data_IF_836091390752
#
_entry.id   IF_836091390752
#
_cell.length_a   1.000
_cell.length_b   1.000
_cell.length_c   1.000
_cell.angle_alpha   90.00
_cell.angle_beta   90.00
_cell.angle_gamma   90.00
#
_symmetry.space_group_name_H-M   'P 1'
#
loop_
_entity.id
_entity.type
_entity.pdbx_description
1 polymer ?
#
# COMPACT_ATOMS: atom_id res chain seq x y z
N UNK A 1 35.29 25.19 10.33
CA UNK A 1 35.87 23.80 10.96
C UNK A 1 34.60 23.53 9.80
N UNK A 2 35.42 22.69 9.37
CA UNK A 2 34.64 21.56 7.93
C UNK A 2 33.59 20.55 8.26
N UNK A 3 32.90 20.77 7.81
CA UNK A 3 32.01 19.42 6.94
C UNK A 3 31.03 17.68 8.48
N UNK A 4 30.07 18.11 7.94
CA UNK A 4 29.45 16.77 8.24
C UNK A 4 27.93 16.85 7.79
N UNK A 5 28.23 16.47 6.03
CA UNK A 5 27.02 16.50 5.07
C UNK A 5 25.72 14.99 5.46
N UNK A 6 24.64 15.39 5.72
CA UNK A 6 23.96 14.44 5.74
C UNK A 6 23.51 14.35 4.36
N UNK A 7 23.96 12.80 4.04
CA UNK A 7 23.58 12.17 3.04
C UNK A 7 22.32 12.16 2.45
N UNK A 8 21.24 13.11 1.63
CA UNK A 8 20.41 12.90 1.00
C UNK A 8 20.56 12.05 0.20
N UNK A 9 19.70 10.76 0.15
CA UNK A 9 19.95 9.97 -0.48
C UNK A 9 18.75 10.21 -2.04
N UNK A 10 19.47 10.47 -2.77
CA UNK A 10 19.05 10.72 -4.41
C UNK A 10 18.19 9.63 -4.87
N UNK A 11 16.52 9.27 -4.98
CA UNK A 11 15.79 8.43 -5.79
C UNK A 11 15.94 8.77 -6.78
N UNK A 12 16.31 7.76 -8.25
CA UNK A 12 16.01 8.38 -9.51
C UNK A 12 15.01 8.69 -10.13
N UNK A 13 15.12 9.80 -10.61
CA UNK A 13 14.03 10.73 -11.49
C UNK A 13 13.05 9.38 -12.66
N UNK A 14 11.50 9.49 -12.70
CA UNK A 14 10.99 9.41 -13.79
C UNK A 14 9.66 8.79 -13.16
N UNK A 15 8.93 8.17 -12.32
CA UNK A 15 7.65 8.01 -12.14
C UNK A 15 6.84 8.78 -11.19
N UNK A 16 5.15 9.46 -10.92
CA UNK A 16 4.81 9.91 -10.52
C UNK A 16 4.89 9.13 -9.23
N UNK A 17 5.57 8.22 -7.95
CA UNK A 17 5.14 7.47 -7.05
C UNK A 17 4.55 7.99 -6.16
N UNK A 18 2.76 7.58 -6.00
CA UNK A 18 2.04 7.91 -5.22
C UNK A 18 2.79 7.87 -3.61
N UNK A 19 3.62 7.18 -2.99
CA UNK A 19 4.34 7.72 -1.83
C UNK A 19 5.82 6.73 -1.80
N UNK A 20 6.60 6.89 -0.92
CA UNK A 20 8.00 6.30 -0.62
C UNK A 20 7.59 5.56 0.64
N UNK A 21 8.81 4.36 0.68
CA UNK A 21 8.87 3.66 1.41
C UNK A 21 9.45 4.33 2.91
N UNK A 22 8.96 4.87 4.28
CA UNK A 22 9.28 5.36 5.18
C UNK A 22 8.30 6.63 5.45
N UNK A 23 7.52 6.61 4.15
CA UNK A 23 6.81 7.67 4.34
C UNK A 23 5.67 7.38 5.43
N UNK A 24 5.57 8.99 6.20
CA UNK A 24 4.76 9.19 6.95
C UNK A 24 4.04 9.88 6.87
N UNK A 25 2.45 9.21 7.11
CA UNK A 25 1.19 10.25 6.87
C UNK A 25 0.68 10.49 8.34
N UNK A 26 -0.48 12.16 7.89
CA UNK A 26 -1.19 12.32 9.52
C UNK A 26 -2.35 11.90 9.75
N UNK A 27 -2.93 11.70 8.50
CA UNK A 27 -4.44 10.38 8.67
C UNK A 27 -3.93 9.49 7.59
N UNK A 28 -5.11 8.67 8.04
CA UNK A 28 -5.89 7.72 7.03
C UNK A 28 -6.32 7.98 5.92
N UNK A 29 -6.62 9.24 5.80
CA UNK A 29 -7.54 9.51 4.56
C UNK A 29 -6.23 9.77 3.60
N UNK A 30 -5.09 10.56 4.10
CA UNK A 30 -4.10 10.69 3.34
C UNK A 30 -3.55 9.92 2.66
N UNK A 31 -3.64 7.94 3.68
CA UNK A 31 -2.99 7.01 2.97
C UNK A 31 -3.75 6.48 1.76
N UNK A 32 -5.27 6.82 2.32
CA UNK A 32 -6.19 6.38 1.16
C UNK A 32 -5.78 6.62 0.07
N UNK A 33 -5.64 8.41 -0.33
CA UNK A 33 -5.55 9.15 -1.40
C UNK A 33 -3.97 8.64 -2.32
N UNK A 34 -3.24 8.56 -1.33
CA UNK A 34 -2.22 7.97 -1.99
C UNK A 34 -1.89 6.42 -2.48
N UNK A 35 -2.63 5.62 -1.91
CA UNK A 35 -2.76 4.44 -2.80
C UNK A 35 -3.85 4.51 -3.76
N UNK A 36 -5.08 5.13 -3.69
CA UNK A 36 -6.36 5.28 -5.00
C UNK A 36 -5.09 6.01 -5.78
N UNK A 37 -3.87 6.72 -5.65
CA UNK A 37 -3.09 7.38 -6.71
C UNK A 37 -1.92 6.33 -7.25
N UNK A 38 -1.57 5.13 -6.40
CA UNK A 38 -1.02 4.42 -6.65
C UNK A 38 -1.38 3.35 -7.58
N UNK A 39 -2.79 3.05 -7.39
CA UNK A 39 -3.79 2.33 -8.45
C UNK A 39 -3.74 2.69 -9.49
N UNK A 40 -4.37 4.15 -9.41
CA UNK A 40 -4.66 4.41 -11.22
C UNK A 40 -3.20 4.58 -12.06
N UNK A 41 -2.19 5.18 -11.20
CA UNK A 41 -0.77 5.24 -11.67
C UNK A 41 -0.34 4.14 -12.63
N UNK A 42 -0.28 2.75 -11.78
CA UNK A 42 -0.09 1.41 -12.11
C UNK A 42 -0.62 0.26 -12.53
N UNK A 43 -1.84 0.99 -12.79
CA UNK A 43 -3.02 0.02 -13.27
C UNK A 43 -2.88 -0.96 -12.41
N UNK A 44 -2.92 -1.42 -11.17
CA UNK A 44 -3.13 -2.26 -9.77
C UNK A 44 -4.17 -1.73 -9.30
N UNK A 45 -5.43 -2.99 -8.81
CA UNK A 45 -6.19 -2.72 -7.59
C UNK A 45 -5.77 -3.62 -6.44
N UNK A 46 -5.39 -2.52 -5.67
CA UNK A 46 -5.34 -3.13 -4.28
C UNK A 46 -6.13 -3.74 -3.23
N UNK A 47 -6.52 -4.48 -2.35
CA UNK A 47 -7.54 -4.89 -1.30
C UNK A 47 -6.84 -5.04 -0.64
N UNK A 48 -7.24 -4.96 1.10
CA UNK A 48 -6.98 -5.16 2.34
C UNK A 48 -6.73 -6.85 2.53
N UNK A 49 -5.58 -6.98 2.63
CA UNK A 49 -5.56 -8.73 2.77
C UNK A 49 -5.82 -9.03 4.32
N UNK A 50 -5.05 -8.20 4.77
CA UNK A 50 -4.69 -8.50 6.71
C UNK A 50 -4.96 -6.66 7.18
N UNK A 51 -5.30 -6.76 8.40
CA UNK A 51 -5.72 -5.85 9.19
C UNK A 51 -5.49 -6.19 10.09
N UNK A 52 -4.54 -5.13 11.30
CA UNK A 52 -4.78 -5.11 12.57
C UNK A 52 -5.40 -3.41 13.60
N UNK A 53 -6.53 -4.15 14.12
CA UNK A 53 -6.54 -3.07 14.26
C UNK A 53 -5.59 -2.48 15.45
N UNK A 54 -6.45 -1.29 16.38
CA UNK A 54 -5.30 -1.05 17.96
C UNK A 54 -5.98 -1.71 18.72
N UNK A 55 -7.26 -2.30 18.63
CA UNK A 55 -7.63 -2.92 19.85
C UNK A 55 -7.59 -4.49 20.07
N UNK A 56 -7.03 -4.58 18.50
CA UNK A 56 -6.23 -6.18 18.39
C UNK A 56 -4.63 -6.29 18.86
N UNK A 57 -4.18 -5.35 18.61
CA UNK A 57 -3.03 -4.59 18.52
C UNK A 57 -2.54 -4.99 20.51
N UNK A 58 -3.50 -3.98 20.89
CA UNK A 58 -3.44 -3.91 22.45
C UNK A 58 -3.70 -4.83 23.11
N UNK A 59 -4.18 -5.78 22.88
CA UNK A 59 -4.61 -7.61 23.56
C UNK A 59 -2.66 -7.70 23.04
N UNK A 60 -2.66 -8.14 21.69
CA UNK A 60 -1.30 -8.52 21.77
C UNK A 60 -0.13 -7.66 22.23
N UNK A 61 -0.04 -6.39 22.64
CA UNK A 61 1.04 -5.91 23.38
C UNK A 61 0.63 -5.38 24.57
N UNK A 62 0.57 -5.66 25.05
CA UNK A 62 -0.02 -5.02 26.62
C UNK A 62 1.08 -4.43 27.51
N UNK A 63 2.28 -4.56 26.75
CA UNK A 63 3.33 -3.89 27.47
C UNK A 63 3.87 -2.26 26.47
N UNK A 64 3.05 -1.86 25.64
CA UNK A 64 2.72 -0.91 24.63
C UNK A 64 2.20 0.37 24.55
N UNK A 65 1.92 1.23 24.78
CA UNK A 65 1.22 2.37 25.07
C UNK A 65 0.66 2.56 23.39
N UNK A 66 -0.20 2.08 23.02
CA UNK A 66 -1.10 2.46 21.64
C UNK A 66 -2.50 3.80 21.71
N UNK A 67 -1.84 4.93 21.18
CA UNK A 67 -2.94 6.00 20.77
C UNK A 67 -4.39 5.61 20.55
N UNK A 68 -5.67 5.89 20.86
CA UNK A 68 -6.83 5.14 20.63
C UNK A 68 -7.58 6.41 19.50
N UNK A 69 -6.41 7.71 18.83
CA UNK A 69 -6.52 7.74 17.72
C UNK A 69 -6.29 7.25 16.54
N UNK A 70 -5.45 6.21 16.30
CA UNK A 70 -5.06 5.39 15.16
C UNK A 70 -6.17 4.13 15.34
N UNK A 71 -6.79 4.38 13.97
CA UNK A 71 -7.55 3.27 13.55
C UNK A 71 -7.28 1.60 13.33
N UNK A 72 -6.18 1.57 12.85
CA UNK A 72 -5.47 0.48 12.19
C UNK A 72 -3.78 0.99 12.90
N UNK A 73 -3.49 -0.50 13.38
CA UNK A 73 -1.86 -0.67 14.03
C UNK A 73 -1.01 -0.75 13.03
N UNK A 74 -1.91 -1.99 11.90
CA UNK A 74 -1.03 -2.53 10.53
C UNK A 74 -2.33 -2.68 9.57
N UNK A 75 -1.86 -2.28 8.19
CA UNK A 75 -2.91 -2.40 7.45
C UNK A 75 -1.82 -3.55 6.21
N UNK A 76 -2.24 -4.86 5.74
CA UNK A 76 -1.37 -5.56 4.56
C UNK A 76 -2.20 -5.17 3.25
N UNK A 77 -1.89 -4.85 2.26
CA UNK A 77 -2.67 -4.84 0.84
C UNK A 77 -1.82 -5.86 0.02
N UNK A 78 -2.60 -5.92 -0.75
CA UNK A 78 -2.17 -6.97 -1.88
C UNK A 78 -3.05 -7.07 -2.90
N UNK A 79 -2.25 -7.03 -4.30
CA UNK A 79 -3.26 -6.99 -5.52
C UNK A 79 -4.45 -8.08 -5.45
N UNK A 80 -5.79 -7.67 -6.18
CA UNK A 80 -6.65 -8.11 -6.49
C UNK A 80 -6.34 -9.80 -7.23
N UNK A 81 -5.52 -9.04 -8.33
CA UNK A 81 -5.20 -10.27 -9.10
C UNK A 81 -3.97 -11.20 -8.97
N UNK A 82 -3.28 -10.39 -7.64
CA UNK A 82 -2.47 -11.81 -7.20
C UNK A 82 -2.61 -13.03 -7.23
N UNK A 83 -2.12 -14.23 -7.88
CA UNK A 83 -2.27 -15.68 -7.18
C UNK A 83 -3.42 -16.19 -7.80
N UNK A 84 -4.08 -15.38 -9.08
CA UNK A 84 -5.08 -16.28 -9.45
C UNK A 84 -4.79 -16.52 -10.67
N UNK A 85 -4.39 -17.26 -11.64
CA UNK A 85 -4.74 -18.20 -13.05
C UNK A 85 -5.62 -17.48 -13.84
N UNK A 86 -6.00 -16.43 -14.21
CA UNK A 86 -6.95 -15.58 -15.20
C UNK A 86 -6.93 -16.65 -16.42
N UNK A 87 -7.34 -17.80 -16.56
CA UNK A 87 -7.40 -18.50 -18.16
C UNK A 87 -8.82 -17.72 -18.78
N UNK A 88 -7.95 -17.87 -20.41
CA UNK A 88 -9.55 -16.78 -20.62
C UNK A 88 -10.32 -18.15 -21.20
N UNK A 89 -11.22 -17.89 -20.75
CA UNK A 89 -12.27 -18.45 -21.03
C UNK A 89 -13.28 -18.70 -22.31
N UNK A 90 -12.72 -17.92 -22.99
CA UNK A 90 -13.19 -17.60 -24.66
C UNK A 90 -12.60 -19.05 -25.47
N UNK A 91 -13.44 -20.00 -25.67
CA UNK A 91 -12.86 -20.61 -26.96
C UNK A 91 -13.23 -19.41 -28.26
N UNK A 92 -12.90 -18.81 -28.95
CA UNK A 92 -12.40 -18.13 -30.06
C UNK A 92 -13.34 -18.71 -31.04
N UNK A 93 -14.67 -19.25 -31.07
CA UNK A 93 -15.19 -19.40 -32.17
C UNK A 93 -16.07 -18.78 -32.63
N UNK A 94 -15.86 -17.68 -33.55
CA UNK A 94 -16.32 -16.52 -34.60
C UNK A 94 -17.07 -17.70 -35.66
N UNK A 95 -18.10 -18.21 -35.17
CA UNK A 95 -18.63 -18.93 -36.29
C UNK A 95 -19.62 -17.67 -37.16
N UNK A 96 -18.64 -17.12 -38.42
CA UNK A 96 -19.52 -17.12 -39.98
C UNK A 96 -20.17 -18.26 -40.62
N UNK A 97 -21.46 -18.33 -39.78
CA UNK A 97 -22.51 -18.96 -40.93
C UNK A 97 -23.57 -17.77 -41.78
#
# INVERSE_FOLDING_TARGET
MASSSAFESEQPVGQPVAFKIGQHFKSFEELMEAVTMYETTKYVKLWIRDSCTEVAARKRLESRYLSDRIKYYEIAYCCIHSGKKFTSRGTGKCSTF
#
